data_IF_268367257126
#
_entry.id   IF_268367257126
#
_cell.length_a   1.000
_cell.length_b   1.000
_cell.length_c   1.000
_cell.angle_alpha   90.00
_cell.angle_beta   90.00
_cell.angle_gamma   90.00
#
_symmetry.space_group_name_H-M   'P 1'
#
loop_
_entity.id
_entity.type
_entity.pdbx_description
1 polymer ?
#
# COMPACT_ATOMS: atom_id res chain seq x y z
N UNK A 1 -11.84 -0.09 18.06
CA UNK A 1 -10.61 -0.54 17.54
C UNK A 1 -10.38 0.52 16.37
N UNK A 2 -9.27 0.69 15.82
CA UNK A 2 -8.88 1.68 14.59
C UNK A 2 -8.63 0.56 13.48
N UNK A 3 -9.29 0.81 12.73
CA UNK A 3 -8.77 0.43 11.43
C UNK A 3 -8.13 1.33 10.45
N UNK A 4 -7.31 1.34 9.62
CA UNK A 4 -6.61 2.03 8.97
C UNK A 4 -6.71 1.13 7.63
N UNK A 5 -6.89 1.09 6.86
CA UNK A 5 -6.71 0.65 5.18
C UNK A 5 -5.25 2.08 4.53
N UNK A 6 -4.44 1.37 4.33
CA UNK A 6 -3.38 2.28 3.91
C UNK A 6 -3.25 2.12 2.36
N UNK A 7 -3.73 3.04 1.48
CA UNK A 7 -3.96 2.74 0.19
C UNK A 7 -2.57 3.82 -0.38
N UNK A 8 -1.30 3.55 -1.06
CA UNK A 8 -0.88 4.18 -2.00
C UNK A 8 -1.63 4.81 -3.08
N UNK A 9 -1.90 6.26 -3.21
CA UNK A 9 -2.31 6.61 -4.18
C UNK A 9 -1.58 8.66 -4.12
N UNK A 10 -2.02 8.55 -6.08
CA UNK A 10 -0.64 9.75 -6.62
C UNK A 10 -1.53 10.68 -6.40
N UNK A 11 -0.28 12.21 -6.57
CA UNK A 11 -0.98 13.72 -6.38
C UNK A 11 -1.55 13.72 -8.23
N UNK A 12 -2.67 14.69 -7.59
CA UNK A 12 -3.51 15.06 -9.12
C UNK A 12 -2.27 16.28 -9.82
N UNK A 13 -2.85 15.68 -11.10
CA UNK A 13 -2.03 16.88 -11.86
C UNK A 13 -2.56 17.94 -12.12
N UNK A 14 -1.26 19.02 -11.89
CA UNK A 14 -1.73 20.27 -11.96
C UNK A 14 -2.16 20.78 -13.42
N UNK A 15 -3.49 21.52 -13.38
CA UNK A 15 -4.51 21.32 -14.13
C UNK A 15 -5.81 21.96 -14.12
N UNK A 16 -5.76 23.35 -13.36
CA UNK A 16 -6.86 24.03 -13.76
C UNK A 16 -6.54 25.61 -12.78
N UNK A 17 -6.39 26.22 -14.06
CA UNK A 17 -5.62 27.76 -13.91
C UNK A 17 -6.99 28.41 -13.05
N UNK A 18 -7.09 28.62 -12.27
CA UNK A 18 -8.20 29.60 -11.58
C UNK A 18 -7.23 31.18 -11.67
N UNK A 19 -7.99 31.90 -11.88
CA UNK A 19 -7.70 33.58 -12.74
C UNK A 19 -6.95 33.99 -11.41
N UNK A 20 -5.90 35.08 -11.78
CA UNK A 20 -5.20 35.86 -11.08
C UNK A 20 -6.24 36.99 -10.12
N UNK A 21 -5.75 37.32 -8.74
CA UNK A 21 -6.10 38.33 -8.45
C UNK A 21 -6.39 38.17 -6.73
N UNK A 22 -5.53 38.00 -6.18
CA UNK A 22 -5.57 37.81 -4.48
C UNK A 22 -4.22 38.11 -3.91
N UNK A 23 -3.48 38.73 -3.13
CA UNK A 23 -2.19 38.94 -2.42
C UNK A 23 -2.03 38.16 -1.24
N UNK A 24 -1.20 37.56 -1.16
CA UNK A 24 -0.13 36.50 -0.45
C UNK A 24 0.18 37.76 0.91
N UNK A 25 -0.30 37.75 2.01
CA UNK A 25 0.53 37.31 2.89
C UNK A 25 0.85 36.86 3.94
N UNK A 26 2.10 36.91 4.34
CA UNK A 26 2.76 35.86 5.65
C UNK A 26 2.78 36.41 6.62
N UNK A 27 2.73 35.43 7.90
CA UNK A 27 3.31 35.61 9.06
C UNK A 27 3.07 34.53 9.75
N UNK A 28 3.84 33.97 10.84
CA UNK A 28 4.05 33.14 11.61
C UNK A 28 3.02 33.66 13.08
N UNK A 29 2.56 32.56 13.25
CA UNK A 29 1.91 32.13 14.81
C UNK A 29 2.04 30.53 14.95
N UNK A 30 2.63 30.22 15.97
CA UNK A 30 2.95 28.84 16.69
C UNK A 30 1.82 29.55 18.00
N UNK A 31 0.95 28.44 18.23
CA UNK A 31 -0.29 28.26 19.08
C UNK A 31 -0.66 26.99 19.20
N UNK A 32 -0.90 26.23 20.81
CA UNK A 32 -0.95 25.30 20.98
C UNK A 32 -2.22 24.66 20.60
N UNK A 33 -3.34 23.69 19.63
CA UNK A 33 -4.26 23.25 20.11
C UNK A 33 -4.33 22.69 21.28
N UNK A 34 -5.94 23.17 21.92
CA UNK A 34 -6.34 22.26 23.28
C UNK A 34 -6.68 20.72 22.76
N UNK A 35 -7.08 19.95 23.23
CA UNK A 35 -7.74 18.56 22.82
C UNK A 35 -9.04 18.93 23.72
N UNK A 36 -10.32 19.17 22.43
CA UNK A 36 -11.39 18.95 22.94
C UNK A 36 -11.95 17.49 22.06
N UNK A 37 -12.91 16.91 22.62
CA UNK A 37 -13.54 15.50 22.59
C UNK A 37 -14.67 15.88 21.38
N UNK A 38 -14.29 15.17 20.39
CA UNK A 38 -15.26 15.03 19.06
C UNK A 38 -16.23 13.80 19.00
N UNK A 39 -16.98 14.27 19.46
CA UNK A 39 -18.54 13.15 19.51
C UNK A 39 -18.28 13.51 17.69
N UNK A 40 -18.85 11.90 16.99
CA UNK A 40 -20.00 12.03 15.70
C UNK A 40 -19.94 12.86 14.65
N UNK A 41 -19.63 11.66 13.62
CA UNK A 41 -19.69 12.32 12.02
C UNK A 41 -18.88 13.75 11.55
N UNK A 42 -17.77 13.45 10.61
CA UNK A 42 -17.14 13.56 9.56
C UNK A 42 -16.60 12.96 8.67
N UNK A 43 -16.84 12.88 7.13
CA UNK A 43 -15.54 12.57 6.36
C UNK A 43 -14.20 12.88 6.72
N UNK A 44 -13.35 12.34 6.47
CA UNK A 44 -11.78 13.03 6.79
C UNK A 44 -11.14 12.95 5.09
N UNK A 45 -11.13 13.63 4.29
CA UNK A 45 -9.96 14.08 4.01
C UNK A 45 -8.53 14.71 4.23
N UNK A 46 -7.75 14.42 4.08
CA UNK A 46 -5.98 14.90 4.43
C UNK A 46 -5.39 14.15 3.21
N UNK A 47 -4.75 15.61 2.70
CA UNK A 47 -3.75 15.90 1.94
C UNK A 47 -2.69 16.29 2.48
N UNK A 48 -1.42 16.05 2.44
CA UNK A 48 0.04 16.68 3.05
C UNK A 48 0.92 16.81 2.19
N UNK A 49 1.36 17.87 1.99
CA UNK A 49 2.81 18.20 0.86
C UNK A 49 4.24 18.13 1.16
N UNK A 50 5.17 17.90 0.24
CA UNK A 50 5.98 17.37 0.94
C UNK A 50 6.73 17.70 -0.72
N UNK A 51 7.88 18.82 -1.03
CA UNK A 51 8.85 18.56 -2.78
C UNK A 51 10.15 18.13 -2.60
N UNK A 52 10.38 17.81 -3.72
CA UNK A 52 11.54 17.14 -3.99
C UNK A 52 12.83 17.99 -4.70
N UNK A 53 13.93 17.55 -4.04
CA UNK A 53 15.28 18.23 -4.64
C UNK A 53 15.42 18.60 -5.84
N UNK A 54 16.36 19.96 -6.23
CA UNK A 54 17.08 19.95 -7.85
C UNK A 54 17.62 19.17 -8.49
N UNK A 55 17.35 19.11 -9.53
CA UNK A 55 18.08 18.14 -10.85
C UNK A 55 19.21 18.81 -10.88
N UNK A 56 20.31 17.83 -10.85
CA UNK A 56 21.88 17.40 -11.08
C UNK A 56 21.88 17.15 -12.25
N UNK A 57 22.78 18.13 -13.42
CA UNK A 57 23.01 17.18 -14.58
C UNK A 57 24.30 16.58 -15.23
N UNK A 58 24.39 15.35 -14.93
CA UNK A 58 25.73 14.83 -15.89
C UNK A 58 26.11 14.30 -16.71
N UNK A 59 26.96 14.94 -17.12
CA UNK A 59 27.44 14.93 -18.48
C UNK A 59 27.83 13.26 -18.63
N UNK A 60 27.77 12.64 -20.17
CA UNK A 60 28.04 11.43 -20.15
C UNK A 60 29.81 11.17 -21.25
N UNK A 61 30.24 11.07 -21.00
CA UNK A 61 31.73 10.28 -21.98
C UNK A 61 31.34 9.50 -22.98
N UNK A 62 32.35 10.27 -24.11
CA UNK A 62 31.99 9.17 -25.40
C UNK A 62 32.28 7.68 -25.33
N UNK A 63 31.72 6.75 -25.64
CA UNK A 63 32.43 5.66 -25.40
C UNK A 63 31.77 4.49 -25.56
N UNK A 64 30.67 4.19 -24.76
CA UNK A 64 29.51 3.20 -24.49
C UNK A 64 29.02 2.77 -25.57
N UNK A 65 29.16 1.31 -25.89
CA UNK A 65 27.64 1.08 -27.20
C UNK A 65 26.41 1.11 -26.44
N UNK A 66 25.73 1.65 -26.83
CA UNK A 66 24.27 1.75 -26.72
C UNK A 66 23.86 0.32 -26.37
N UNK A 67 23.01 0.35 -25.37
CA UNK A 67 22.68 -1.09 -24.49
C UNK A 67 21.80 -1.66 -25.55
N UNK A 68 21.59 -2.93 -25.99
CA UNK A 68 20.65 -3.33 -27.18
C UNK A 68 19.58 -3.45 -26.89
N UNK A 69 18.92 -3.08 -25.27
CA UNK A 69 17.66 -2.77 -25.00
C UNK A 69 18.10 -1.21 -24.24
N UNK A 70 17.56 -0.65 -25.19
CA UNK A 70 16.77 0.99 -24.45
C UNK A 70 15.57 0.69 -23.49
N UNK A 71 15.50 0.86 -22.32
CA UNK A 71 13.96 0.19 -22.13
C UNK A 71 13.26 1.17 -22.07
N UNK A 72 12.18 0.87 -22.85
CA UNK A 72 10.74 1.61 -23.08
C UNK A 72 10.77 3.38 -21.80
N UNK A 73 10.62 4.35 -22.50
CA UNK A 73 10.77 5.21 -21.85
C UNK A 73 9.30 5.45 -21.40
N UNK A 74 7.75 4.86 -21.73
CA UNK A 74 6.72 4.61 -21.32
C UNK A 74 6.96 3.82 -19.89
N UNK A 75 8.20 2.97 -19.79
CA UNK A 75 8.50 2.68 -18.40
C UNK A 75 9.24 3.36 -17.41
N UNK A 76 9.56 4.17 -18.16
CA UNK A 76 10.95 5.04 -17.35
C UNK A 76 10.91 6.24 -17.09
N UNK A 77 9.31 6.32 -17.71
CA UNK A 77 8.88 7.65 -16.79
C UNK A 77 8.27 7.76 -15.22
N UNK A 78 8.26 6.06 -14.93
CA UNK A 78 7.70 5.12 -13.54
C UNK A 78 6.43 5.67 -13.50
N UNK A 79 5.69 6.09 -14.24
CA UNK A 79 4.60 6.19 -13.78
C UNK A 79 3.91 4.62 -14.46
N UNK A 80 4.17 3.89 -14.82
CA UNK A 80 4.09 2.28 -15.23
C UNK A 80 4.75 1.73 -14.13
N UNK A 81 6.09 1.35 -13.39
CA UNK A 81 6.11 1.04 -12.74
C UNK A 81 5.76 1.08 -11.63
N UNK A 82 6.05 2.77 -10.97
CA UNK A 82 5.14 3.33 -9.53
C UNK A 82 3.93 2.66 -9.44
N UNK A 83 2.72 1.88 -10.18
CA UNK A 83 1.57 1.39 -9.88
C UNK A 83 1.84 0.32 -9.13
N UNK A 84 2.91 -0.67 -9.28
CA UNK A 84 2.11 -2.04 -8.71
C UNK A 84 3.67 -2.36 -7.56
N UNK A 85 4.53 -1.47 -7.75
CA UNK A 85 5.55 -1.49 -6.23
C UNK A 85 5.16 -0.61 -5.55
N UNK A 86 4.41 0.24 -5.41
CA UNK A 86 3.54 1.07 -4.28
C UNK A 86 3.48 0.75 -3.13
N UNK A 87 2.67 -0.95 -3.24
CA UNK A 87 2.28 -1.32 -2.29
C UNK A 87 3.25 -1.80 -1.24
N UNK A 88 4.66 -2.92 -1.91
CA UNK A 88 5.50 -3.10 -1.18
C UNK A 88 6.34 -1.95 -0.52
N UNK A 89 6.55 -1.08 -1.62
CA UNK A 89 7.08 0.40 -0.48
C UNK A 89 6.73 1.12 0.25
N UNK A 90 5.37 1.03 0.27
CA UNK A 90 4.59 1.31 1.61
C UNK A 90 4.58 0.34 2.75
N UNK A 91 4.84 -1.25 2.63
CA UNK A 91 5.25 -2.23 3.97
C UNK A 91 6.51 -1.77 4.21
N UNK A 92 7.52 -1.83 3.57
CA UNK A 92 8.81 -1.67 3.86
C UNK A 92 9.31 -0.30 4.62
N UNK A 93 8.66 0.76 4.17
CA UNK A 93 8.28 2.15 4.46
C UNK A 93 7.39 1.95 6.15
N UNK A 94 5.96 1.51 6.63
CA UNK A 94 5.69 1.14 8.04
C UNK A 94 6.59 0.23 8.83
N UNK A 95 7.55 -0.92 8.25
CA UNK A 95 8.46 -1.34 9.40
C UNK A 95 9.31 -0.98 9.42
N UNK A 96 10.41 -0.26 8.14
CA UNK A 96 11.62 0.47 8.64
C UNK A 96 11.69 1.77 9.44
N UNK A 97 10.04 2.57 9.91
CA UNK A 97 9.79 3.48 10.25
C UNK A 97 9.41 3.03 12.48
N UNK A 98 9.48 1.39 11.66
CA UNK A 98 8.64 0.86 13.21
C UNK A 98 7.08 1.03 13.72
N UNK A 99 6.13 1.35 12.65
CA UNK A 99 4.79 2.22 12.70
C UNK A 99 4.19 1.49 13.47
N UNK A 100 4.12 -0.06 13.02
CA UNK A 100 2.85 -1.08 13.57
C UNK A 100 3.53 -1.13 15.38
N UNK A 101 4.46 -0.91 15.52
CA UNK A 101 5.27 -1.36 16.67
C UNK A 101 5.05 -0.03 17.95
N UNK A 102 5.15 0.87 17.22
CA UNK A 102 4.82 2.47 17.65
C UNK A 102 3.07 2.45 18.12
N UNK A 103 2.53 1.69 17.17
CA UNK A 103 0.61 1.71 17.46
C UNK A 103 0.47 0.44 16.97
N UNK A 104 0.40 -0.67 17.91
CA UNK A 104 0.19 -1.81 17.59
C UNK A 104 -1.72 -2.12 17.85
N UNK A 105 -2.11 -0.96 18.29
CA UNK A 105 -3.72 -1.48 18.29
C UNK A 105 -4.41 -0.88 17.19
N UNK A 106 -3.41 0.05 16.30
CA UNK A 106 -4.21 -0.09 14.51
C UNK A 106 -4.09 -1.30 13.70
N UNK A 107 -4.94 -1.53 13.26
CA UNK A 107 -4.82 -2.57 12.16
C UNK A 107 -4.57 -1.71 10.72
N UNK A 108 -3.38 -2.29 10.13
CA UNK A 108 -3.37 -1.70 9.05
C UNK A 108 -3.38 -2.71 7.87
N UNK A 109 -4.29 -2.44 6.70
CA UNK A 109 -4.53 -3.30 5.67
C UNK A 109 -4.13 -2.81 4.08
N UNK A 110 -2.92 -3.56 3.74
CA UNK A 110 -2.50 -2.76 2.58
C UNK A 110 -3.22 -3.61 1.24
N UNK A 111 -3.52 -3.17 0.45
CA UNK A 111 -3.98 -2.97 -0.82
C UNK A 111 -3.06 -4.11 -1.91
N UNK A 112 -3.95 -4.60 -2.52
CA UNK A 112 -2.99 -5.85 -3.90
C UNK A 112 -1.95 -6.81 -3.29
N UNK A 113 -2.68 -7.78 -2.20
CA UNK A 113 -1.40 -8.73 -2.06
C UNK A 113 -0.22 -8.21 -1.34
N UNK A 114 -0.35 -7.33 -0.70
CA UNK A 114 0.92 -6.33 -0.19
C UNK A 114 1.85 -6.13 -1.74
N UNK A 115 1.78 -6.26 -2.91
CA UNK A 115 2.37 -6.19 -4.26
C UNK A 115 3.25 -7.22 -4.47
N UNK A 116 4.80 -7.30 -4.01
CA UNK A 116 5.59 -8.13 -4.00
C UNK A 116 6.20 -8.92 -3.00
N UNK A 117 5.73 -7.89 -1.94
CA UNK A 117 6.11 -7.85 -0.39
C UNK A 117 5.76 -9.74 -0.12
N UNK A 118 4.76 -10.65 -0.60
CA UNK A 118 5.04 -11.83 -0.33
C UNK A 118 6.43 -12.47 -0.33
N UNK A 119 7.23 -12.38 -1.92
CA UNK A 119 7.96 -13.13 -2.56
C UNK A 119 9.53 -12.25 -1.70
N UNK A 120 9.33 -11.10 -0.93
CA UNK A 120 10.80 -10.31 -0.40
C UNK A 120 10.69 -10.86 0.65
N UNK A 121 9.62 -11.55 1.69
CA UNK A 121 10.08 -11.49 3.19
C UNK A 121 11.47 -11.80 3.75
N UNK A 122 11.66 -12.95 3.27
CA UNK A 122 13.39 -13.34 3.24
C UNK A 122 14.35 -12.95 2.96
N UNK A 123 14.16 -11.87 2.00
CA UNK A 123 15.51 -10.52 1.45
C UNK A 123 15.09 -9.47 2.27
N UNK A 124 14.05 -8.74 3.03
CA UNK A 124 13.84 -8.05 3.59
C UNK A 124 14.19 -8.30 5.27
N UNK A 125 14.24 -9.24 5.83
CA UNK A 125 15.08 -9.67 6.78
C UNK A 125 16.27 -9.81 6.42
N UNK A 126 17.12 -10.01 5.64
CA UNK A 126 18.30 -10.51 5.63
C UNK A 126 19.00 -8.77 5.35
N UNK A 127 18.06 -7.53 4.97
CA UNK A 127 18.65 -6.18 4.66
C UNK A 127 18.30 -5.74 4.95
N UNK A 128 17.00 -4.85 5.50
CA UNK A 128 16.59 -4.30 6.10
C UNK A 128 17.11 -3.75 7.56
N UNK A 129 17.71 -4.77 8.61
CA UNK A 129 18.08 -4.72 9.19
C UNK A 129 19.50 -3.96 9.41
N UNK A 130 20.15 -4.04 8.18
CA UNK A 130 21.59 -3.20 8.13
C UNK A 130 21.43 -2.10 7.83
N UNK A 131 20.24 -1.23 7.81
CA UNK A 131 19.94 0.12 7.53
C UNK A 131 19.12 0.25 8.32
N UNK A 132 18.25 -0.62 9.60
CA UNK A 132 17.68 -0.28 10.60
C UNK A 132 17.84 -1.47 11.27
N UNK A 133 18.84 -1.23 12.14
CA UNK A 133 19.28 -1.59 13.38
C UNK A 133 18.43 -2.28 14.59
N UNK A 134 17.77 -0.57 14.75
CA UNK A 134 17.22 -0.92 16.14
C UNK A 134 15.31 -1.45 15.75
N UNK A 135 15.04 -2.42 14.57
CA UNK A 135 14.01 -2.50 14.50
C UNK A 135 14.15 -3.80 15.90
N UNK A 136 12.54 -3.91 16.59
CA UNK A 136 12.20 -4.46 17.56
C UNK A 136 12.38 -5.90 17.28
N UNK A 137 11.74 -6.20 15.60
CA UNK A 137 12.00 -7.89 15.36
C UNK A 137 11.57 -7.65 13.77
N UNK A 138 12.22 -9.48 13.10
CA UNK A 138 12.21 -9.41 11.83
C UNK A 138 11.24 -9.03 11.21
N UNK A 139 11.30 -7.91 9.98
CA UNK A 139 10.71 -7.35 8.82
C UNK A 139 9.24 -8.33 8.29
N UNK A 140 9.95 -9.90 8.13
CA UNK A 140 8.60 -10.58 7.68
C UNK A 140 7.68 -11.49 9.02
N UNK A 141 8.37 -11.01 10.23
CA UNK A 141 7.28 -10.97 11.39
C UNK A 141 6.49 -10.04 11.56
N UNK A 142 6.77 -8.31 11.38
CA UNK A 142 6.46 -7.06 11.59
C UNK A 142 4.93 -7.49 10.07
N UNK A 143 5.26 -7.71 9.06
CA UNK A 143 4.64 -8.09 7.25
C UNK A 143 3.45 -8.88 7.79
N UNK A 144 3.61 -10.20 8.85
CA UNK A 144 2.96 -11.35 8.89
C UNK A 144 1.70 -10.50 9.84
N UNK A 145 1.56 -9.28 10.36
CA UNK A 145 1.17 -9.08 11.95
C UNK A 145 -0.30 -7.64 10.78
N UNK A 146 0.54 -7.22 9.84
CA UNK A 146 -0.92 -7.05 8.93
C UNK A 146 -1.38 -7.25 7.98
N UNK A 147 -2.64 -6.80 7.95
CA UNK A 147 -3.53 -7.46 6.84
C UNK A 147 -3.36 -6.72 5.17
N UNK A 148 -3.97 -8.11 4.48
CA UNK A 148 -3.44 -8.06 2.73
C UNK A 148 -5.50 -7.66 2.22
N UNK A 149 -5.63 -7.12 1.19
CA UNK A 149 -6.61 -7.35 0.48
C UNK A 149 -6.11 -8.26 -0.41
N UNK A 150 -7.28 -9.10 -1.18
CA UNK A 150 -7.25 -10.20 -2.54
C UNK A 150 -7.07 -9.11 -3.21
N UNK A 151 -7.27 -8.07 -3.64
CA UNK A 151 -7.63 -7.61 -5.08
C UNK A 151 -6.21 -7.96 -5.98
N UNK A 152 -6.15 -8.53 -7.22
CA UNK A 152 -4.61 -9.52 -7.80
C UNK A 152 -5.63 -9.77 -9.23
N UNK A 153 -6.42 -9.44 -9.83
CA UNK A 153 -7.02 -9.61 -10.99
C UNK A 153 -7.26 -11.07 -11.46
N UNK A 154 -7.54 -11.68 -10.54
CA UNK A 154 -7.57 -13.07 -10.69
C UNK A 154 -7.02 -14.08 -10.43
N UNK A 155 -5.69 -13.49 -10.38
CA UNK A 155 -4.17 -14.07 -10.35
C UNK A 155 -4.53 -15.15 -9.43
N UNK A 156 -4.54 -16.36 -9.58
CA UNK A 156 -4.43 -17.83 -8.42
C UNK A 156 -2.66 -17.44 -8.08
N UNK A 157 -1.63 -17.09 -8.80
CA UNK A 157 -0.43 -17.49 -8.03
C UNK A 157 0.14 -16.39 -7.51
N UNK A 158 -0.96 -15.11 -7.30
CA UNK A 158 -0.78 -13.97 -6.71
C UNK A 158 -1.38 -14.48 -5.36
N UNK A 159 -2.46 -14.84 -5.45
CA UNK A 159 -3.55 -15.40 -4.13
C UNK A 159 -2.36 -16.57 -3.15
N UNK A 160 -2.21 -17.48 -3.89
CA UNK A 160 -1.24 -18.68 -3.24
C UNK A 160 -0.01 -18.18 -3.11
N UNK A 161 0.39 -16.93 -3.38
CA UNK A 161 2.04 -16.38 -2.35
C UNK A 161 1.22 -15.48 -1.57
N UNK A 162 0.47 -15.13 -1.39
CA UNK A 162 0.19 -14.40 -0.49
C UNK A 162 -0.36 -15.13 0.82
N UNK A 163 -1.63 -16.29 0.76
CA UNK A 163 -2.03 -16.95 1.52
C UNK A 163 -0.24 -17.45 2.01
N UNK A 164 0.83 -18.12 1.31
CA UNK A 164 1.83 -18.82 1.80
C UNK A 164 2.59 -18.16 2.70
N UNK A 165 2.70 -16.51 2.23
CA UNK A 165 3.46 -15.76 2.92
C UNK A 165 2.94 -15.38 4.20
N UNK A 166 1.26 -14.95 4.57
CA UNK A 166 0.33 -14.62 5.56
C UNK A 166 -0.23 -15.07 6.55
N UNK A 167 -0.56 -16.12 5.86
CA UNK A 167 -1.76 -17.12 6.42
C UNK A 167 -3.29 -16.08 5.77
N UNK A 168 -3.97 -17.68 5.67
CA UNK A 168 -5.43 -16.90 5.28
C UNK A 168 -6.28 -16.05 6.34
N UNK A 169 -5.83 -15.70 7.37
CA UNK A 169 -6.51 -15.13 8.50
C UNK A 169 -5.97 -13.92 8.75
N UNK A 170 -4.83 -13.48 7.93
CA UNK A 170 -4.29 -12.35 7.62
C UNK A 170 -5.00 -11.89 5.89
N UNK A 171 -5.36 -12.38 5.25
CA UNK A 171 -6.30 -11.96 4.06
C UNK A 171 -7.29 -11.84 4.26
N UNK A 172 -7.94 -10.87 3.83
CA UNK A 172 -9.37 -9.95 3.16
C UNK A 172 -9.36 -9.82 2.12
N UNK A 173 -11.26 -10.18 1.65
CA UNK A 173 -11.47 -9.55 0.54
C UNK A 173 -11.46 -8.14 0.19
N UNK A 174 -11.05 -7.72 -1.02
CA UNK A 174 -11.04 -6.13 -1.53
C UNK A 174 -11.74 -6.34 -2.84
N UNK A 175 -11.97 -4.99 -3.05
CA UNK A 175 -12.86 -4.61 -4.80
C UNK A 175 -12.61 -4.22 -5.74
N UNK A 176 -11.48 -3.13 -4.79
CA UNK A 176 -10.48 -1.68 -5.59
C UNK A 176 -11.96 -1.53 -6.75
N UNK A 177 -13.02 -1.24 -6.10
CA UNK A 177 -14.40 -0.50 -6.64
C UNK A 177 -14.34 1.56 -6.79
N UNK A 178 -14.15 1.60 -7.87
CA UNK A 178 -14.31 0.90 -8.93
C UNK A 178 -13.66 0.99 -10.13
N UNK A 179 -12.01 1.03 -10.04
CA UNK A 179 -11.04 0.82 -10.84
C UNK A 179 -11.07 -0.34 -11.38
N UNK A 180 -11.00 -1.52 -10.77
CA UNK A 180 -10.97 -2.80 -11.51
C UNK A 180 -12.26 -3.13 -12.25
N UNK A 181 -13.62 -2.63 -12.16
CA UNK A 181 -14.30 -2.49 -13.00
C UNK A 181 -14.20 -2.69 -14.61
N UNK A 182 -12.88 -2.00 -14.64
CA UNK A 182 -12.41 -1.48 -16.54
C UNK A 182 -12.07 -2.59 -16.40
N UNK A 183 -12.01 -3.42 -16.08
CA UNK A 183 -10.52 -4.67 -16.28
C UNK A 183 -11.39 -6.06 -15.93
N UNK A 184 -11.90 -6.63 -15.46
CA UNK A 184 -12.92 -7.43 -14.43
C UNK A 184 -14.27 -6.87 -13.92
N UNK A 185 -15.09 -8.15 -14.27
CA UNK A 185 -16.67 -7.90 -13.48
C UNK A 185 -16.35 -8.19 -12.16
N UNK A 186 -17.19 -7.21 -10.91
CA UNK A 186 -17.59 -7.22 -9.63
C UNK A 186 -17.82 -8.67 -9.18
N UNK A 187 -18.07 -9.26 -9.34
CA UNK A 187 -18.81 -10.49 -9.31
C UNK A 187 -16.90 -11.47 -9.21
N UNK A 188 -16.36 -11.31 -10.41
CA UNK A 188 -15.13 -12.13 -10.85
C UNK A 188 -13.60 -11.58 -9.50
N UNK A 189 -13.74 -10.22 -9.15
CA UNK A 189 -12.73 -9.88 -7.80
C UNK A 189 -13.16 -10.64 -6.60
N UNK A 190 -13.66 -11.76 -6.70
CA UNK A 190 -14.26 -12.37 -5.45
C UNK A 190 -14.84 -13.83 -5.74
N UNK A 191 -14.64 -14.14 -6.97
CA UNK A 191 -15.23 -15.30 -7.42
C UNK A 191 -13.96 -16.72 -7.68
N UNK A 192 -12.61 -16.18 -8.20
CA UNK A 192 -11.37 -16.39 -8.55
C UNK A 192 -10.96 -16.95 -7.41
N UNK A 193 -11.75 -16.53 -6.25
CA UNK A 193 -10.77 -17.33 -4.67
C UNK A 193 -11.48 -18.60 -4.95
N UNK A 194 -12.50 -18.83 -4.84
CA UNK A 194 -13.44 -20.21 -4.51
C UNK A 194 -12.47 -21.49 -5.58
N UNK A 195 -11.95 -20.67 -7.03
CA UNK A 195 -11.39 -21.94 -7.98
C UNK A 195 -9.87 -22.02 -8.04
N UNK A 196 -9.55 -21.34 -6.90
CA UNK A 196 -7.62 -21.74 -6.09
C UNK A 196 -7.45 -22.85 -5.41
N UNK A 197 -6.70 -23.65 -5.40
CA UNK A 197 -6.36 -24.81 -4.81
C UNK A 197 -6.21 -24.61 -3.48
N UNK A 198 -6.97 -24.25 -2.73
CA UNK A 198 -6.42 -24.00 -1.13
C UNK A 198 -7.72 -24.53 -0.24
N UNK A 199 -7.00 -25.09 1.12
CA UNK A 199 -8.35 -26.06 1.50
C UNK A 199 -9.88 -24.80 1.48
N UNK A 200 -10.65 -25.48 1.69
CA UNK A 200 -12.02 -24.79 1.33
C UNK A 200 -12.37 -24.08 3.07
N UNK A 201 -11.53 -24.28 4.39
CA UNK A 201 -11.48 -23.54 5.48
C UNK A 201 -10.80 -22.71 5.17
N UNK A 202 -9.96 -22.19 4.51
CA UNK A 202 -9.15 -21.10 4.10
C UNK A 202 -9.55 -20.33 3.01
N UNK A 203 -10.64 -20.31 2.13
CA UNK A 203 -11.21 -19.97 1.28
C UNK A 203 -12.32 -19.11 1.94
N UNK A 204 -13.49 -19.86 3.19
CA UNK A 204 -14.14 -19.59 3.80
C UNK A 204 -13.38 -18.53 4.99
N UNK A 205 -12.24 -19.05 5.19
CA UNK A 205 -11.77 -17.75 6.11
C UNK A 205 -11.23 -16.71 5.58
N UNK A 206 -10.87 -16.88 4.27
CA UNK A 206 -10.45 -15.67 3.44
C UNK A 206 -11.61 -14.41 2.77
N UNK A 207 -12.86 -15.76 2.43
CA UNK A 207 -14.08 -14.48 2.08
C UNK A 207 -14.60 -13.70 2.76
N UNK A 208 -14.63 -14.81 4.52
CA UNK A 208 -15.43 -14.08 5.60
C UNK A 208 -15.19 -14.05 6.74
N UNK A 209 -14.45 -14.63 6.91
CA UNK A 209 -14.18 -15.21 8.49
C UNK A 209 -13.04 -13.96 9.54
N UNK A 210 -12.06 -13.46 8.16
CA UNK A 210 -10.49 -12.63 8.38
C UNK A 210 -11.71 -11.10 8.48
N UNK A 211 -12.60 -11.00 7.92
CA UNK A 211 -13.14 -9.29 7.78
C UNK A 211 -13.97 -9.27 8.86
N UNK A 212 -15.12 -10.39 9.05
CA UNK A 212 -15.58 -10.56 10.10
C UNK A 212 -15.11 -10.21 11.62
N UNK A 213 -13.78 -11.03 11.99
CA UNK A 213 -12.68 -10.72 12.96
C UNK A 213 -12.55 -9.83 13.23
N UNK A 214 -11.76 -9.11 12.16
CA UNK A 214 -11.58 -7.42 12.10
C UNK A 214 -12.31 -6.78 12.20
N UNK A 215 -13.49 -6.28 11.62
CA UNK A 215 -14.65 -5.26 11.39
C UNK A 215 -15.11 -5.74 12.50
N UNK A 216 -15.39 -6.59 13.21
CA UNK A 216 -16.30 -7.11 14.76
C UNK A 216 -17.61 -7.26 14.07
N UNK A 217 -18.18 -7.53 13.01
CA UNK A 217 -19.43 -7.87 12.42
C UNK A 217 -19.88 -9.13 12.60
N UNK A 218 -21.08 -9.66 13.23
CA UNK A 218 -21.42 -11.17 12.77
C UNK A 218 -21.45 -11.35 11.27
N UNK A 219 -21.69 -12.97 10.96
CA UNK A 219 -21.96 -13.67 9.26
C UNK A 219 -23.39 -13.39 9.93
N UNK A 220 -24.25 -13.11 8.99
CA UNK A 220 -25.52 -14.04 9.12
C UNK A 220 -25.65 -15.76 8.28
#
# INVERSE_FOLDING_TARGET
>A
MRVAAVAAYRRRPAGDRARAGQPWHGRDQHEPVRVQPLERRKRVRAAVHGDAPARGDSVLSPGLQRPVLAPDQRLQDGRGSRRFDGDCALVVQLIARGVPYRFPNIKYIVPHLGGPTPMLLRRLDNQVPAQHPDLPEKPSVTARRLYYDTVGHGSEAALLCGWKAFGADHLVTGSDYPYLMDYESYGETFAYITRVDLPQTDIDQILHRSAQRLFKFNGS
#
